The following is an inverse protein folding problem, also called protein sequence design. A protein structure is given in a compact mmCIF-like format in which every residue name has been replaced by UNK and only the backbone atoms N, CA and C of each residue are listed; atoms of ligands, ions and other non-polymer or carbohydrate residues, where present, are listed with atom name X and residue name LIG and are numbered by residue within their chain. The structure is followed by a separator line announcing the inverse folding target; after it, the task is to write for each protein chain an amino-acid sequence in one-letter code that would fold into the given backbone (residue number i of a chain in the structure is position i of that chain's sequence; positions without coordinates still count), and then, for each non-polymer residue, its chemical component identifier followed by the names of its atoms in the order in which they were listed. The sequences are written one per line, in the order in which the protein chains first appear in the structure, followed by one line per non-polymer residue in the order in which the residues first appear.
data_IF_321971952237
#
_entry.id   IF_321971952237
#
_cell.length_a   1.000
_cell.length_b   1.000
_cell.length_c   1.000
_cell.angle_alpha   90.00
_cell.angle_beta   90.00
_cell.angle_gamma   90.00
#
_symmetry.space_group_name_H-M   'P 1'
#
loop_
_entity.id
_entity.type
_entity.pdbx_description
1 polymer ?
#
# COMPACT_ATOMS: atom_id res chain seq x y z
N UNK A 1 13.40 9.11 -39.45
CA UNK A 1 14.52 9.89 -39.12
C UNK A 1 14.86 10.23 -37.81
N UNK A 2 16.43 10.02 -37.28
CA UNK A 2 16.56 10.32 -35.96
C UNK A 2 16.06 11.31 -35.43
N UNK A 3 15.63 12.71 -35.72
CA UNK A 3 14.95 13.83 -34.70
C UNK A 3 13.81 13.62 -34.73
N UNK A 4 13.14 13.09 -36.11
CA UNK A 4 11.53 12.17 -35.54
C UNK A 4 11.71 11.55 -33.83
N UNK A 5 12.99 10.59 -34.29
CA UNK A 5 12.57 9.78 -32.87
C UNK A 5 12.90 10.19 -31.97
N UNK A 6 13.90 11.15 -31.89
CA UNK A 6 14.35 11.94 -30.43
C UNK A 6 12.95 12.39 -29.63
N UNK A 7 12.03 13.52 -30.48
CA UNK A 7 11.28 13.97 -30.72
C UNK A 7 10.43 13.01 -29.84
N UNK A 8 10.03 11.91 -30.34
CA UNK A 8 8.89 10.57 -29.53
C UNK A 8 9.70 10.57 -28.41
N UNK A 9 11.10 10.23 -28.11
CA UNK A 9 11.43 9.66 -26.83
C UNK A 9 11.42 11.13 -25.75
N UNK A 10 11.10 12.46 -25.94
CA UNK A 10 11.17 13.56 -25.39
C UNK A 10 9.65 13.24 -25.08
N UNK A 11 8.66 13.38 -26.17
CA UNK A 11 7.26 12.87 -25.66
C UNK A 11 6.81 11.90 -24.69
N UNK A 12 7.46 11.06 -24.95
CA UNK A 12 7.24 9.95 -24.16
C UNK A 12 8.04 9.89 -22.89
N UNK A 13 9.19 10.60 -22.40
CA UNK A 13 9.81 10.94 -21.38
C UNK A 13 8.80 11.69 -20.36
N UNK A 14 8.74 13.09 -20.81
CA UNK A 14 7.76 13.81 -20.24
C UNK A 14 6.27 12.81 -20.02
N UNK A 15 5.66 12.07 -20.69
CA UNK A 15 4.52 11.39 -20.21
C UNK A 15 4.93 10.60 -18.91
N UNK A 16 6.59 10.22 -18.72
CA UNK A 16 6.63 9.30 -17.59
C UNK A 16 6.60 10.44 -16.37
N UNK A 17 7.13 11.03 -16.14
CA UNK A 17 7.35 12.11 -14.66
C UNK A 17 5.89 11.96 -14.68
N UNK A 18 4.36 11.33 -14.86
CA UNK A 18 3.37 11.60 -14.51
C UNK A 18 3.07 10.35 -13.56
N UNK A 19 3.97 9.52 -14.23
CA UNK A 19 3.77 7.96 -13.47
C UNK A 19 4.32 7.67 -11.95
N UNK A 20 4.06 6.71 -11.21
CA UNK A 20 4.46 6.44 -10.27
C UNK A 20 5.61 5.50 -10.58
N UNK A 21 6.56 5.15 -11.63
CA UNK A 21 8.07 5.30 -11.90
C UNK A 21 8.69 5.99 -11.11
N UNK A 22 8.17 7.52 -12.13
CA UNK A 22 8.68 8.60 -11.82
C UNK A 22 8.70 9.54 -10.06
N UNK A 23 7.44 9.43 -9.79
CA UNK A 23 6.78 10.56 -9.16
C UNK A 23 7.03 9.84 -7.14
N UNK A 24 7.14 8.10 -7.35
CA UNK A 24 7.66 7.47 -6.33
C UNK A 24 9.61 6.95 -6.38
N UNK A 25 9.71 7.34 -7.40
CA UNK A 25 11.45 7.50 -7.68
C UNK A 25 12.24 7.74 -6.29
N UNK A 26 13.69 7.04 -6.31
CA UNK A 26 14.48 7.14 -4.84
C UNK A 26 15.03 8.61 -5.62
N UNK A 27 15.12 8.76 -6.74
CA UNK A 27 16.15 9.75 -7.57
C UNK A 27 15.70 9.71 -8.77
N UNK A 28 15.74 10.79 -9.29
CA UNK A 28 14.93 11.07 -10.56
C UNK A 28 16.17 12.46 -11.82
N UNK A 29 17.45 12.37 -11.18
CA UNK A 29 18.69 13.03 -11.88
C UNK A 29 18.78 12.74 -12.83
N UNK A 30 19.15 11.85 -13.22
CA UNK A 30 19.85 11.26 -14.27
C UNK A 30 19.13 11.09 -15.33
N UNK A 31 17.27 11.21 -15.26
CA UNK A 31 16.42 11.01 -16.16
C UNK A 31 16.42 12.55 -16.35
N UNK A 32 16.31 13.73 -15.86
CA UNK A 32 16.12 14.61 -16.21
C UNK A 32 17.17 15.38 -16.54
N UNK A 33 18.54 15.24 -16.45
CA UNK A 33 19.56 15.41 -16.68
C UNK A 33 19.45 15.27 -18.41
N UNK A 34 19.15 13.78 -19.05
CA UNK A 34 18.97 13.31 -19.81
C UNK A 34 17.93 13.87 -20.37
N UNK A 35 16.63 14.17 -20.22
CA UNK A 35 15.92 14.83 -20.97
C UNK A 35 15.96 16.28 -21.20
N UNK A 36 16.42 17.22 -19.95
CA UNK A 36 17.08 18.52 -20.14
C UNK A 36 17.95 18.08 -21.75
N UNK A 37 19.24 17.49 -21.59
CA UNK A 37 19.93 17.13 -22.78
C UNK A 37 19.31 17.08 -24.19
N UNK A 38 17.93 16.26 -24.40
CA UNK A 38 17.80 15.93 -24.92
C UNK A 38 16.57 17.14 -25.68
N UNK A 39 16.16 17.80 -24.84
CA UNK A 39 15.51 18.89 -25.26
C UNK A 39 16.09 20.44 -26.02
N UNK A 40 17.49 20.75 -25.47
CA UNK A 40 18.83 21.63 -25.87
C UNK A 40 18.77 21.30 -27.45
N UNK A 41 18.51 20.03 -27.68
CA UNK A 41 19.01 19.39 -29.05
C UNK A 41 17.65 19.56 -29.92
N UNK A 42 16.09 19.75 -29.45
CA UNK A 42 15.10 20.12 -30.06
C UNK A 42 14.68 21.68 -29.93
N UNK A 43 15.97 22.26 -29.71
CA UNK A 43 15.56 23.22 -29.65
C UNK A 43 15.78 24.29 -31.20
N UNK A 44 15.34 24.99 -32.16
CA UNK A 44 15.53 24.86 -33.51
C UNK A 44 17.06 26.29 -34.07
N UNK A 45 18.15 25.69 -33.10
CA UNK A 45 19.18 26.11 -33.31
C UNK A 45 19.72 25.18 -34.15
N UNK A 46 19.69 25.15 -35.68
CA UNK A 46 20.04 24.20 -36.99
C UNK A 46 21.75 23.89 -36.73
N UNK A 47 21.83 23.03 -36.10
CA UNK A 47 23.06 22.02 -35.40
C UNK A 47 22.65 20.76 -36.49
N UNK A 48 23.15 20.46 -37.15
CA UNK A 48 23.19 19.47 -37.82
C UNK A 48 23.89 18.16 -37.59
N UNK A 49 23.52 17.91 -35.99
CA UNK A 49 24.31 17.22 -35.32
C UNK A 49 24.34 15.53 -35.81
N UNK A 50 25.43 15.02 -35.68
CA UNK A 50 25.73 13.69 -36.09
C UNK A 50 24.71 12.61 -35.70
N UNK A 51 24.35 11.83 -36.75
CA UNK A 51 23.22 10.66 -36.11
C UNK A 51 23.92 10.09 -35.09
N UNK A 52 24.96 10.00 -34.79
CA UNK A 52 25.52 9.00 -33.36
C UNK A 52 24.91 10.52 -32.14
N UNK A 53 25.21 11.35 -31.75
CA UNK A 53 24.60 11.86 -31.19
C UNK A 53 23.24 12.47 -30.53
N UNK A 54 22.34 12.04 -31.82
CA UNK A 54 21.21 12.06 -31.39
C UNK A 54 20.85 10.50 -31.34
N UNK A 55 21.36 9.77 -30.97
CA UNK A 55 21.08 8.21 -30.89
C UNK A 55 21.59 8.02 -29.45
N UNK A 56 22.72 8.98 -29.00
CA UNK A 56 23.28 8.72 -27.06
C UNK A 56 22.17 9.21 -26.83
N UNK A 57 21.07 10.20 -26.85
CA UNK A 57 20.52 11.13 -26.13
C UNK A 57 19.15 10.36 -26.00
N UNK A 58 18.69 9.63 -27.50
CA UNK A 58 18.07 8.76 -27.03
C UNK A 58 17.96 7.40 -26.15
N UNK A 59 19.22 6.79 -25.88
CA UNK A 59 19.90 6.19 -24.98
C UNK A 59 20.22 6.05 -23.83
N UNK A 60 19.94 7.44 -23.36
CA UNK A 60 20.44 7.77 -22.31
C UNK A 60 18.70 8.03 -21.41
N UNK A 61 18.06 8.62 -22.41
CA UNK A 61 16.47 8.95 -22.40
C UNK A 61 16.20 7.51 -21.74
N UNK A 62 16.08 6.38 -22.35
CA UNK A 62 15.68 5.03 -22.48
C UNK A 62 15.99 4.09 -21.12
N UNK A 63 17.51 4.78 -21.13
CA UNK A 63 18.23 3.50 -20.15
C UNK A 63 18.51 4.31 -18.74
N UNK A 64 17.93 5.93 -18.70
CA UNK A 64 17.54 5.92 -17.25
C UNK A 64 16.38 5.62 -16.62
N UNK A 65 17.22 5.31 -15.06
CA UNK A 65 16.34 4.16 -14.39
C UNK A 65 15.93 5.17 -13.54
N UNK A 66 14.59 4.61 -13.79
CA UNK A 66 13.42 5.22 -12.56
C UNK A 66 12.86 4.14 -11.73
N UNK A 67 12.65 3.87 -10.45
CA UNK A 67 12.73 2.49 -9.66
C UNK A 67 11.38 2.93 -8.55
N UNK A 68 10.67 3.73 -9.05
CA UNK A 68 9.21 4.07 -8.09
C UNK A 68 8.12 2.96 -8.16
N UNK A 69 8.14 2.38 -9.26
CA UNK A 69 7.39 0.91 -9.01
C UNK A 69 7.46 -0.14 -8.28
N UNK A 70 8.98 0.02 -8.31
CA UNK A 70 9.55 -1.09 -7.35
C UNK A 70 10.22 -0.59 -5.82
N UNK A 71 9.70 0.53 -5.40
CA UNK A 71 9.62 1.32 -4.16
C UNK A 71 8.60 1.46 -3.59
N UNK A 72 7.13 1.25 -4.62
CA UNK A 72 5.77 1.24 -4.36
C UNK A 72 5.47 -0.36 -3.68
N UNK A 73 6.01 -1.67 -4.66
CA UNK A 73 5.94 -2.64 -4.46
C UNK A 73 6.58 -3.45 -3.00
N UNK A 74 7.75 -3.04 -2.99
CA UNK A 74 9.07 -3.25 -1.98
C UNK A 74 7.84 -2.50 -0.43
N UNK A 75 7.06 -1.96 -0.90
CA UNK A 75 6.47 -0.33 0.43
C UNK A 75 5.14 -1.69 0.81
N UNK A 76 4.46 -1.84 -0.36
CA UNK A 76 3.22 -2.99 0.13
C UNK A 76 3.85 -4.34 0.62
N UNK A 77 4.78 -4.89 -0.16
CA UNK A 77 5.35 -6.50 0.65
C UNK A 77 5.34 -6.03 2.13
N UNK A 78 6.34 -5.17 2.97
CA UNK A 78 6.61 -4.70 3.82
C UNK A 78 5.39 -4.44 4.61
N UNK A 79 4.43 -3.77 4.19
CA UNK A 79 3.15 -3.56 4.74
C UNK A 79 2.57 -4.96 5.12
N UNK A 80 2.48 -5.17 4.29
CA UNK A 80 1.83 -6.81 4.06
C UNK A 80 2.56 -7.97 5.46
N UNK A 81 3.44 -7.83 5.35
CA UNK A 81 4.24 -8.20 6.01
C UNK A 81 3.95 -8.18 7.38
N UNK A 82 3.57 -6.73 7.77
CA UNK A 82 3.74 -6.36 9.32
C UNK A 82 2.04 -6.53 9.54
N UNK A 83 0.91 -6.54 8.69
CA UNK A 83 -0.07 -6.77 9.01
C UNK A 83 -0.39 -8.11 9.35
N UNK A 84 0.29 -9.17 8.47
CA UNK A 84 0.05 -10.78 8.53
C UNK A 84 0.92 -11.00 10.25
N UNK A 85 1.45 -10.23 10.37
CA UNK A 85 2.50 -10.18 11.98
C UNK A 85 1.53 -10.02 12.69
N UNK A 86 0.68 -9.40 13.29
CA UNK A 86 -0.28 -8.86 14.19
C UNK A 86 -1.01 -9.92 14.33
N UNK A 87 -1.05 -10.11 16.04
CA UNK A 87 -1.80 -11.49 16.66
C UNK A 87 -2.76 -11.21 17.09
N UNK A 88 -3.48 -10.06 16.87
CA UNK A 88 -4.93 -10.26 17.86
C UNK A 88 -6.08 -10.10 16.37
N UNK A 89 -6.11 -9.69 14.79
CA UNK A 89 -6.63 -9.12 14.22
C UNK A 89 -7.12 -10.95 13.71
N UNK A 90 -8.18 -11.03 13.69
CA UNK A 90 -9.05 -12.03 12.93
C UNK A 90 -8.66 -11.91 11.41
N UNK A 91 -8.99 -13.42 10.36
CA UNK A 91 -8.56 -13.56 9.26
C UNK A 91 -9.28 -12.30 8.34
N UNK A 92 -10.55 -11.96 8.53
CA UNK A 92 -11.48 -10.80 7.68
C UNK A 92 -10.97 -9.63 7.75
N UNK A 93 -10.44 -9.44 9.10
CA UNK A 93 -9.67 -7.99 9.13
C UNK A 93 -8.29 -7.57 8.66
N UNK A 94 -7.35 -8.56 8.88
CA UNK A 94 -6.29 -9.11 7.72
C UNK A 94 -6.33 -8.84 6.38
N UNK A 95 -7.44 -9.89 6.05
CA UNK A 95 -7.72 -9.50 4.60
C UNK A 95 -8.30 -8.49 4.09
N UNK A 96 -9.22 -7.59 4.29
CA UNK A 96 -9.51 -6.02 4.49
C UNK A 96 -8.53 -4.91 4.75
N UNK A 97 -7.40 -5.41 5.32
CA UNK A 97 -6.11 -4.21 5.52
C UNK A 97 -5.06 -4.87 4.20
N UNK A 98 -4.72 -6.10 4.13
CA UNK A 98 -4.16 -6.42 2.86
C UNK A 98 -4.85 -5.70 1.58
N UNK A 99 -5.80 -6.14 1.60
CA UNK A 99 -6.31 -5.77 -0.02
C UNK A 99 -6.37 -3.76 0.31
N UNK A 100 -6.43 -3.13 1.03
CA UNK A 100 -6.22 -1.52 1.04
C UNK A 100 -5.02 -1.19 0.88
N UNK A 101 -4.16 -2.03 1.32
CA UNK A 101 -2.66 -1.78 1.29
C UNK A 101 -2.12 -2.47 -0.35
N UNK A 102 -2.65 -3.35 -1.40
CA UNK A 102 -2.43 -3.65 -2.38
C UNK A 102 -3.27 -3.05 -3.42
N UNK A 103 -4.46 -2.07 -2.63
CA UNK A 103 -5.25 -1.26 -3.80
C UNK A 103 -4.11 0.20 -3.50
N UNK A 104 -3.54 0.80 -2.77
CA UNK A 104 -2.63 1.79 -2.23
C UNK A 104 -1.65 2.44 -4.17
N UNK A 105 -1.97 3.45 -4.20
CA UNK A 105 -1.00 3.90 -5.94
C UNK A 105 0.08 4.45 -5.00
N UNK A 106 0.06 4.93 -3.95
CA UNK A 106 1.58 5.60 -3.54
C UNK A 106 2.29 5.22 -2.27
N UNK A 107 3.39 5.20 -2.16
CA UNK A 107 3.92 4.76 -0.63
C UNK A 107 3.23 5.47 0.45
N UNK A 108 2.81 6.78 0.33
CA UNK A 108 2.68 7.47 1.52
C UNK A 108 1.11 7.17 1.80
N UNK A 109 0.47 6.19 0.66
CA UNK A 109 -0.77 5.62 1.36
C UNK A 109 -1.15 4.72 2.03
N UNK A 110 0.08 3.76 2.27
CA UNK A 110 0.47 2.60 3.02
C UNK A 110 0.08 3.00 4.48
N UNK A 111 1.06 4.02 4.72
CA UNK A 111 1.17 4.05 6.52
C UNK A 111 0.30 4.10 7.00
N UNK A 112 -1.08 5.15 6.71
CA UNK A 112 -2.33 4.92 7.46
C UNK A 112 -3.02 3.63 7.38
N UNK A 113 -3.02 2.99 6.37
CA UNK A 113 -3.47 1.68 6.84
C UNK A 113 -3.09 0.65 7.63
N UNK A 114 -1.32 0.69 7.48
CA UNK A 114 -0.83 -0.06 9.22
C UNK A 114 -0.87 0.18 9.89
N UNK A 115 -1.12 1.65 10.37
CA UNK A 115 -1.52 2.22 11.56
C UNK A 115 -2.53 1.97 12.00
N UNK A 116 -3.74 1.87 11.08
CA UNK A 116 -5.29 1.01 11.61
C UNK A 116 -5.04 0.21 11.69
N UNK A 117 -4.32 -0.86 11.10
CA UNK A 117 -4.05 -2.12 11.82
C UNK A 117 -4.13 -2.48 12.69
N UNK A 118 -2.64 -1.44 12.84
CA UNK A 118 -1.92 -2.04 14.62
C UNK A 118 -3.12 -1.49 15.71
N UNK A 119 -3.82 -0.41 15.07
CA UNK A 119 -4.55 0.20 16.28
C UNK A 119 -6.21 -0.83 16.49
N UNK A 120 -6.57 -1.14 15.53
CA UNK A 120 -7.55 -2.39 15.10
C UNK A 120 -6.76 -3.60 16.26
N UNK A 121 -5.64 -3.76 16.16
CA UNK A 121 -4.86 -5.40 16.51
C UNK A 121 -4.77 -4.80 18.40
N UNK A 122 -4.66 -4.09 18.51
CA UNK A 122 -4.46 -3.48 20.20
C UNK A 122 -6.04 -3.69 20.43
N UNK A 123 -7.13 -3.08 20.03
CA UNK A 123 -8.57 -3.36 20.82
C UNK A 123 -8.65 -4.91 20.49
N UNK A 124 -8.36 -5.40 19.30
CA UNK A 124 -8.50 -7.16 19.40
C UNK A 124 -8.17 -7.80 21.05
N UNK A 125 -7.12 -7.22 20.93
CA UNK A 125 -6.24 -7.83 21.79
C UNK A 125 -7.10 -7.55 23.19
N UNK A 126 -7.59 -6.33 23.57
CA UNK A 126 -8.65 -6.11 24.75
C UNK A 126 -9.56 -6.82 24.74
N UNK A 127 -10.46 -6.54 23.06
CA UNK A 127 -11.30 -7.58 23.02
C UNK A 127 -11.37 -8.80 24.00
N UNK A 128 -10.46 -9.71 23.64
CA UNK A 128 -10.27 -11.05 24.05
C UNK A 128 -9.82 -11.15 24.87
N UNK A 129 -9.33 -10.29 25.76
CA UNK A 129 -9.43 -10.04 27.47
C UNK A 129 -10.70 -10.03 27.94
N UNK A 130 -11.30 -9.37 27.47
CA UNK A 130 -12.59 -8.76 28.13
C UNK A 130 -13.28 -10.38 27.67
N UNK A 131 -13.27 -11.01 26.67
CA UNK A 131 -14.14 -12.02 26.33
C UNK A 131 -13.32 -13.20 27.95
N UNK A 132 -12.13 -13.53 27.88
CA UNK A 132 -11.57 -14.11 28.38
C UNK A 132 -12.20 -13.70 29.95
N UNK A 133 -12.66 -12.73 30.18
CA UNK A 133 -12.51 -12.12 31.61
C UNK A 133 -14.28 -12.28 31.97
N UNK A 134 -15.01 -12.57 30.90
CA UNK A 134 -16.88 -12.49 30.87
C UNK A 134 -16.77 -14.04 30.98
N UNK A 135 -16.07 -14.83 30.07
CA UNK A 135 -16.19 -16.36 30.53
C UNK A 135 -16.16 -16.88 31.59
N UNK A 136 -14.81 -16.42 32.14
CA UNK A 136 -14.67 -16.45 33.74
C UNK A 136 -15.86 -16.02 34.92
N UNK A 137 -16.65 -15.39 34.42
CA UNK A 137 -17.42 -14.89 35.38
C UNK A 137 -18.79 -15.60 35.19
N UNK A 138 -19.28 -16.76 34.46
CA UNK A 138 -19.86 -17.91 33.97
C UNK A 138 -19.65 -19.05 35.09
N UNK A 139 -19.07 -18.94 35.73
CA UNK A 139 -18.30 -20.15 36.77
C UNK A 139 -18.74 -19.32 38.18
N UNK A 140 -19.34 -18.08 38.01
CA UNK A 140 -19.48 -17.17 39.13
C UNK A 140 -20.94 -17.97 40.11
N UNK A 141 -21.19 -17.53 41.26
CA UNK A 141 -22.23 -17.59 42.08
C UNK A 141 -22.99 -16.51 41.54
N UNK A 142 -22.63 -14.99 41.49
CA UNK A 142 -23.15 -14.19 40.74
C UNK A 142 -23.68 -14.38 39.80
N UNK A 143 -23.24 -15.34 38.67
CA UNK A 143 -23.98 -15.53 37.30
C UNK A 143 -24.70 -16.98 37.73
N UNK A 144 -24.42 -18.23 38.22
CA UNK A 144 -25.16 -19.20 38.20
C UNK A 144 -26.43 -19.00 39.11
N UNK A 145 -26.49 -17.74 40.08
CA UNK A 145 -27.95 -17.86 40.96
C UNK A 145 -28.55 -16.53 40.34
N UNK A 146 -27.80 -15.91 39.00
CA UNK A 146 -29.11 -14.68 38.23
C UNK A 146 -30.20 -15.31 37.77
N UNK A 147 -31.09 -14.03 38.60
CA UNK A 147 -32.67 -14.41 37.61
C UNK A 147 -33.11 -14.61 36.10
N UNK A 148 -31.80 -13.25 35.59
CA UNK A 148 -31.63 -13.38 34.08
C UNK A 148 -29.80 -13.58 33.45
N UNK A 149 -29.62 -13.42 32.71
CA UNK A 149 -28.29 -13.62 32.41
C UNK A 149 -28.10 -13.17 30.61
N UNK A 150 -29.47 -13.13 30.06
CA UNK A 150 -29.71 -12.95 28.95
C UNK A 150 -28.75 -11.41 28.23
N UNK A 151 -28.75 -10.29 28.96
CA UNK A 151 -27.80 -9.30 28.19
C UNK A 151 -26.30 -9.80 28.48
N UNK A 152 -26.06 -10.75 29.33
CA UNK A 152 -24.79 -11.14 29.46
C UNK A 152 -24.17 -12.00 28.87
N UNK A 153 -25.14 -13.07 28.53
CA UNK A 153 -24.70 -13.80 27.34
C UNK A 153 -24.95 -13.20 25.69
N UNK A 154 -25.97 -12.44 25.71
CA UNK A 154 -25.72 -11.64 24.30
C UNK A 154 -24.46 -10.93 24.05
N UNK A 155 -24.25 -10.10 25.41
CA UNK A 155 -22.85 -9.15 24.52
C UNK A 155 -21.63 -10.40 24.60
N UNK A 156 -21.44 -11.06 25.19
CA UNK A 156 -20.27 -12.08 24.76
C UNK A 156 -20.52 -12.78 23.96
N UNK A 157 -21.46 -13.02 23.34
CA UNK A 157 -21.56 -13.59 21.82
C UNK A 157 -21.33 -12.74 21.15
N UNK A 158 -22.00 -11.66 20.95
CA UNK A 158 -21.42 -10.28 19.97
C UNK A 158 -20.03 -10.10 19.97
N UNK A 159 -19.61 -10.37 21.40
CA UNK A 159 -17.84 -10.09 21.07
C UNK A 159 -17.03 -11.60 20.80
N UNK A 160 -17.67 -12.23 21.05
CA UNK A 160 -16.89 -13.96 20.36
C UNK A 160 -17.01 -13.60 18.72
N UNK A 161 -18.21 -13.73 18.09
CA UNK A 161 -18.57 -13.52 16.85
C UNK A 161 -17.65 -12.29 16.28
N UNK A 162 -17.50 -10.64 16.92
CA UNK A 162 -16.07 -9.94 16.56
C UNK A 162 -15.35 -10.41 16.40
N UNK A 163 -14.60 -11.06 17.29
CA UNK A 163 -13.60 -11.95 17.33
C UNK A 163 -13.78 -13.29 16.08
N UNK A 164 -14.50 -13.70 16.11
CA UNK A 164 -14.12 -15.17 14.99
C UNK A 164 -13.45 -14.62 13.76
N UNK A 165 -13.19 -15.78 13.04
CA UNK A 165 -12.34 -16.05 11.69
C UNK A 165 -12.77 -15.36 10.64
N UNK A 166 -14.10 -15.31 10.64
CA UNK A 166 -15.82 -15.32 9.68
C UNK A 166 -16.50 -14.27 10.09
N UNK A 167 -15.58 -12.82 10.03
CA UNK A 167 -16.79 -11.68 10.51
C UNK A 167 -17.96 -11.63 9.37
N UNK A 168 -18.38 -12.49 9.13
CA UNK A 168 -19.67 -12.66 7.96
C UNK A 168 -20.60 -13.21 8.65
N UNK A 169 -21.94 -12.43 9.28
CA UNK A 169 -23.42 -11.61 9.38
C UNK A 169 -23.93 -13.13 9.41
N UNK A 170 -24.22 -13.16 10.83
CA UNK A 170 -25.20 -14.59 11.00
C UNK A 170 -26.37 -14.12 9.78
N UNK A 171 -26.62 -14.55 9.06
CA UNK A 171 -27.76 -14.93 7.94
C UNK A 171 -28.89 -16.14 9.00
N UNK A 172 -29.86 -15.39 9.26
CA UNK A 172 -31.05 -16.27 10.10
C UNK A 172 -31.55 -17.14 9.29
#
# INVERSE_FOLDING_TARGET
GKMGDLKKAIEAADAKKSTTAYTQASDTKDFDDALTAANTLNSDKGDNEDAAAVQAKIDALTNAKLDGDKQLQDAKDAAIAKINALENLNKAQKEAAIAQVNAAETVAEIQPIVDTATTLDGKMSDLKKAIEAADAKKSTTAYTQASDTTAFDTALDNANTLNSDNGDNEDA
#
